data_IF_158120835412
#
_entry.id   IF_158120835412
#
_cell.length_a   1.000
_cell.length_b   1.000
_cell.length_c   1.000
_cell.angle_alpha   90.00
_cell.angle_beta   90.00
_cell.angle_gamma   90.00
#
_symmetry.space_group_name_H-M   'P 1'
#
loop_
_entity.id
_entity.type
_entity.pdbx_description
1 polymer ?
#
# COMPACT_ATOMS: atom_id res chain seq x y z
N UNK A 1 -13.55 6.39 -4.86
CA UNK A 1 -13.24 5.86 -3.32
C UNK A 1 -14.43 6.77 -2.26
N UNK A 2 -14.93 5.88 -1.71
CA UNK A 2 -15.16 5.92 -0.04
C UNK A 2 -14.29 5.12 0.67
N UNK A 3 -13.83 5.27 2.04
CA UNK A 3 -12.79 5.15 2.52
C UNK A 3 -13.24 5.02 4.31
N UNK A 4 -13.28 3.60 4.85
CA UNK A 4 -13.39 3.62 6.58
C UNK A 4 -12.26 3.05 6.81
N UNK A 5 -11.49 3.76 7.72
CA UNK A 5 -10.70 3.13 8.42
C UNK A 5 -10.52 2.51 9.91
N UNK A 6 -11.88 2.01 10.18
CA UNK A 6 -12.68 0.77 11.14
C UNK A 6 -13.69 1.69 11.81
N UNK A 7 -14.63 0.71 11.33
CA UNK A 7 -16.10 0.53 11.50
C UNK A 7 -16.56 -1.07 12.24
N UNK A 8 -16.36 -1.04 13.97
CA UNK A 8 -16.46 -2.67 14.61
C UNK A 8 -17.80 -2.00 14.66
N UNK A 9 -18.90 -4.26 14.51
CA UNK A 9 -18.25 -5.13 14.30
C UNK A 9 -18.66 -5.94 12.70
N UNK A 10 -19.70 -5.47 12.28
CA UNK A 10 -20.39 -5.67 10.70
C UNK A 10 -21.33 -4.41 10.51
N UNK A 11 -21.26 -3.99 9.28
CA UNK A 11 -21.94 -3.40 8.62
C UNK A 11 -22.33 -3.24 7.24
N UNK A 12 -23.18 -2.27 6.70
CA UNK A 12 -23.82 -2.40 5.44
C UNK A 12 -23.81 -0.74 5.22
N UNK A 13 -23.31 -0.31 3.79
CA UNK A 13 -23.19 0.97 3.35
C UNK A 13 -24.11 1.02 2.47
N UNK A 14 -25.01 2.28 1.96
CA UNK A 14 -25.47 2.71 1.34
C UNK A 14 -25.77 3.68 0.74
N UNK A 15 -25.43 4.18 -0.50
CA UNK A 15 -25.47 5.70 -0.96
C UNK A 15 -26.36 6.13 -1.80
N UNK A 16 -27.14 6.97 -1.66
CA UNK A 16 -28.41 8.03 -2.21
C UNK A 16 -29.33 6.41 -2.35
N UNK A 17 -29.67 5.84 -1.24
CA UNK A 17 -30.48 4.96 -1.36
C UNK A 17 -30.25 3.61 -1.79
N UNK A 18 -29.09 3.19 -2.47
CA UNK A 18 -28.68 2.26 -3.17
C UNK A 18 -27.86 1.73 -1.99
N UNK A 19 -27.75 0.11 -2.20
CA UNK A 19 -27.07 -0.80 -1.46
C UNK A 19 -25.02 -0.59 -2.46
N UNK A 20 -23.95 -0.92 -1.53
CA UNK A 20 -22.97 -0.52 -2.16
C UNK A 20 -22.45 -1.78 -1.44
N UNK A 21 -22.19 -2.18 -0.53
CA UNK A 21 -21.42 -3.27 0.02
C UNK A 21 -21.80 -3.40 1.78
N UNK A 22 -20.58 -4.53 2.17
CA UNK A 22 -20.92 -4.78 3.42
C UNK A 22 -19.55 -4.93 3.82
N UNK A 23 -18.69 -5.30 4.84
CA UNK A 23 -17.44 -5.44 5.87
C UNK A 23 -17.82 -5.66 7.15
N UNK A 24 -17.22 -6.45 7.85
CA UNK A 24 -16.71 -7.03 8.74
C UNK A 24 -15.28 -6.85 9.38
N UNK A 25 -14.39 -6.22 9.14
CA UNK A 25 -13.05 -6.35 9.64
C UNK A 25 -13.05 -5.08 10.23
N UNK A 26 -13.00 -5.00 11.97
CA UNK A 26 -13.18 -3.51 12.56
C UNK A 26 -12.30 -2.95 12.69
N UNK A 27 -10.96 -3.43 12.33
CA UNK A 27 -9.65 -2.75 12.90
C UNK A 27 -8.73 -2.65 11.82
N UNK A 28 -8.95 -2.85 10.68
CA UNK A 28 -8.14 -2.63 8.83
C UNK A 28 -9.52 -1.63 8.13
N UNK A 29 -8.79 -0.91 7.37
CA UNK A 29 -9.79 -0.25 6.11
C UNK A 29 -10.39 -0.96 5.74
N UNK A 30 -11.93 -0.41 5.38
CA UNK A 30 -12.74 -0.84 4.36
C UNK A 30 -13.05 0.21 2.92
N UNK A 31 -12.76 -0.07 1.53
CA UNK A 31 -12.97 0.92 0.23
C UNK A 31 -14.07 0.41 -0.21
N UNK A 32 -14.83 1.56 -0.79
CA UNK A 32 -15.80 1.01 -1.44
C UNK A 32 -15.76 2.10 -3.22
N UNK A 33 -15.97 1.49 -4.28
CA UNK A 33 -16.22 2.49 -5.33
C UNK A 33 -17.61 3.02 -5.35
N UNK A 34 -17.70 4.14 -5.53
CA UNK A 34 -18.90 4.73 -5.23
C UNK A 34 -19.36 5.78 -6.55
N UNK A 35 -18.71 5.39 -7.06
CA UNK A 35 -18.58 6.18 -8.62
C UNK A 35 -20.33 6.21 -9.20
N UNK A 36 -20.46 5.06 -9.50
CA UNK A 36 -21.73 5.21 -10.04
C UNK A 36 -22.90 5.57 -9.24
N UNK A 37 -22.89 5.25 -8.00
CA UNK A 37 -23.64 5.57 -6.81
C UNK A 37 -23.98 7.38 -6.92
N UNK A 38 -23.13 8.36 -6.91
CA UNK A 38 -22.91 9.46 -6.63
C UNK A 38 -23.48 10.26 -8.30
N UNK A 39 -24.72 11.46 -7.74
CA UNK A 39 -24.78 12.56 -8.33
C UNK A 39 -23.85 13.89 -8.59
N UNK A 40 -23.44 13.68 -9.36
CA UNK A 40 -22.61 15.54 -9.71
C UNK A 40 -23.43 16.80 -9.33
N UNK A 41 -23.07 17.20 -8.68
CA UNK A 41 -23.69 19.07 -8.62
C UNK A 41 -24.42 18.75 -7.72
N UNK A 42 -24.84 17.83 -6.54
CA UNK A 42 -26.59 17.48 -5.85
C UNK A 42 -26.05 17.01 -4.18
N UNK A 43 -26.22 17.16 -3.43
CA UNK A 43 -26.43 16.71 -2.33
C UNK A 43 -26.34 15.17 -2.39
N UNK A 44 -25.58 14.23 -1.94
CA UNK A 44 -25.39 12.91 -1.66
C UNK A 44 -25.25 12.59 -0.27
N UNK A 45 -26.11 11.59 0.04
CA UNK A 45 -26.54 11.01 1.05
C UNK A 45 -25.85 9.73 1.13
N UNK A 46 -24.95 9.65 2.42
CA UNK A 46 -24.46 8.00 2.87
C UNK A 46 -24.71 7.42 4.04
N UNK A 47 -25.48 6.26 3.96
CA UNK A 47 -26.00 5.59 5.11
C UNK A 47 -25.04 4.58 5.21
N UNK A 48 -25.15 4.62 6.74
CA UNK A 48 -24.56 3.18 7.19
C UNK A 48 -25.13 2.38 8.31
N UNK A 49 -25.37 1.34 8.41
CA UNK A 49 -25.76 0.49 9.25
C UNK A 49 -24.83 -0.14 9.96
N UNK A 50 -24.87 0.11 11.29
CA UNK A 50 -23.35 -0.69 12.47
C UNK A 50 -24.34 -1.66 12.78
N UNK A 51 -23.91 -2.92 13.07
CA UNK A 51 -24.38 -4.09 13.71
C UNK A 51 -23.42 -4.04 14.60
N UNK A 52 -23.69 -3.90 16.22
CA UNK A 52 -22.48 -4.65 17.28
C UNK A 52 -22.22 -5.58 17.54
N UNK A 53 -22.92 -6.83 16.41
CA UNK A 53 -22.52 -8.45 16.71
C UNK A 53 -22.98 -8.43 15.20
N UNK A 54 -21.68 -9.38 14.82
CA UNK A 54 -21.46 -10.06 13.15
C UNK A 54 -21.19 -11.37 13.94
N UNK A 55 -20.72 -12.09 12.76
CA UNK A 55 -20.14 -13.36 12.31
C UNK A 55 -18.30 -12.90 12.62
N UNK A 56 -17.74 -12.07 12.29
CA UNK A 56 -16.38 -11.24 12.87
C UNK A 56 -16.01 -10.93 13.82
N UNK A 57 -17.38 -11.24 14.91
CA UNK A 57 -17.43 -10.64 16.38
C UNK A 57 -16.63 -11.73 16.67
N UNK A 58 -16.41 -12.82 16.37
CA UNK A 58 -16.12 -14.11 16.98
C UNK A 58 -14.34 -14.27 16.52
N UNK A 59 -13.91 -13.65 15.63
CA UNK A 59 -12.34 -13.83 15.47
C UNK A 59 -11.75 -12.32 16.59
N UNK A 60 -12.82 -11.16 17.25
CA UNK A 60 -12.41 -10.09 17.57
C UNK A 60 -12.65 -10.01 18.75
N UNK A 61 -12.15 -11.21 19.77
CA UNK A 61 -12.31 -11.57 21.10
C UNK A 61 -11.09 -11.63 22.10
N UNK A 62 -10.56 -9.76 21.84
CA UNK A 62 -9.82 -9.64 23.08
C UNK A 62 -10.26 -9.51 23.92
N UNK A 63 -9.11 -9.26 24.67
CA UNK A 63 -9.14 -8.50 26.35
C UNK A 63 -9.23 -7.04 26.49
N UNK A 64 -10.45 -6.63 26.42
CA UNK A 64 -10.53 -5.50 25.81
C UNK A 64 -12.22 -5.17 26.06
N UNK A 65 -12.59 -3.81 26.17
CA UNK A 65 -14.01 -3.03 26.01
C UNK A 65 -14.72 -3.84 24.69
N UNK A 66 -15.55 -4.30 24.53
CA UNK A 66 -17.11 -4.18 23.41
C UNK A 66 -17.66 -3.20 23.25
N UNK A 67 -16.88 -2.12 22.20
CA UNK A 67 -17.81 -1.04 21.69
C UNK A 67 -18.34 -1.42 20.61
N UNK A 68 -19.21 -0.55 20.26
CA UNK A 68 -19.05 -0.61 18.42
C UNK A 68 -19.69 0.59 17.67
N UNK A 69 -19.56 0.61 16.13
CA UNK A 69 -19.59 2.26 15.83
C UNK A 69 -18.74 2.76 14.85
N UNK A 70 -18.76 3.29 14.31
CA UNK A 70 -17.86 3.97 13.30
C UNK A 70 -16.60 5.00 14.18
N UNK A 71 -15.62 4.56 14.64
CA UNK A 71 -14.72 4.75 15.47
C UNK A 71 -13.03 5.42 14.92
N UNK A 72 -13.37 5.03 13.55
CA UNK A 72 -11.53 5.88 12.90
C UNK A 72 -12.39 7.25 11.45
N UNK A 73 -11.71 7.50 11.45
CA UNK A 73 -11.72 8.69 10.26
C UNK A 73 -12.61 7.92 8.98
N UNK A 74 -13.17 8.78 8.30
CA UNK A 74 -14.33 8.10 6.97
C UNK A 74 -13.55 9.66 5.93
N UNK A 75 -13.28 9.23 4.94
CA UNK A 75 -12.73 10.06 3.58
C UNK A 75 -13.74 9.77 1.92
N UNK A 76 -13.40 10.47 1.65
CA UNK A 76 -13.61 10.57 -0.08
C UNK A 76 -12.64 10.99 -0.89
N UNK A 77 -11.66 9.83 -1.74
CA UNK A 77 -11.26 10.53 -2.73
C UNK A 77 -11.43 10.02 -3.99
N UNK A 78 -10.79 10.78 -5.41
CA UNK A 78 -10.79 10.72 -6.33
C UNK A 78 -9.75 10.15 -6.51
N UNK A 79 -9.45 8.94 -6.99
CA UNK A 79 -8.75 8.60 -8.82
C UNK A 79 -8.54 8.06 -9.98
N UNK A 80 -7.50 8.62 -10.67
CA UNK A 80 -7.70 8.54 -12.30
C UNK A 80 -8.57 7.14 -12.49
N UNK A 81 -8.50 7.18 -13.64
CA UNK A 81 -9.21 5.60 -14.41
C UNK A 81 -8.29 4.86 -14.58
N UNK A 82 -6.67 4.93 -15.24
CA UNK A 82 -5.50 4.27 -14.79
C UNK A 82 -4.53 4.98 -13.42
N UNK A 83 -4.49 4.15 -12.35
CA UNK A 83 -3.41 4.53 -11.44
C UNK A 83 -2.75 3.60 -11.26
N UNK A 84 -1.88 3.61 -10.23
CA UNK A 84 -1.11 2.60 -9.64
C UNK A 84 -1.57 1.85 -8.28
N UNK A 85 -2.18 0.88 -8.36
CA UNK A 85 -3.38 0.03 -7.20
C UNK A 85 -2.17 -0.37 -6.06
N UNK A 86 -1.33 -0.55 -6.70
CA UNK A 86 -0.30 -1.35 -5.40
C UNK A 86 1.25 -0.85 -5.54
N UNK A 87 1.92 -1.11 -4.35
CA UNK A 87 3.86 -0.89 -4.54
C UNK A 87 3.86 -1.80 -3.28
N UNK A 88 4.75 -2.70 -4.27
CA UNK A 88 5.65 -4.09 -2.94
C UNK A 88 6.47 -3.09 -3.09
N UNK A 89 7.57 -3.02 -2.24
CA UNK A 89 8.82 -2.55 -2.27
C UNK A 89 9.71 -3.20 -1.26
N UNK A 90 10.40 -3.71 -1.42
CA UNK A 90 11.60 -5.19 -0.39
C UNK A 90 13.41 -4.21 -0.74
N UNK A 91 14.04 -4.46 -0.29
CA UNK A 91 15.39 -4.10 0.37
C UNK A 91 16.01 -5.21 0.65
N UNK A 92 16.94 -6.16 -0.20
CA UNK A 92 17.77 -7.28 0.10
C UNK A 92 19.17 -6.61 0.68
N UNK A 93 19.60 -7.03 1.72
CA UNK A 93 21.12 -6.43 1.60
C UNK A 93 22.05 -7.44 1.39
N UNK A 94 23.68 -7.17 0.70
CA UNK A 94 24.40 -8.00 0.32
C UNK A 94 24.76 -8.97 1.69
N UNK A 95 25.84 -10.35 1.65
CA UNK A 95 25.97 -11.04 2.56
C UNK A 95 27.35 -10.40 3.85
N UNK A 96 27.45 -9.11 3.58
CA UNK A 96 28.78 -8.56 4.02
C UNK A 96 27.88 -7.13 4.51
N UNK A 97 26.49 -6.75 4.58
CA UNK A 97 25.68 -6.06 4.94
C UNK A 97 25.86 -4.60 4.44
N UNK A 98 26.53 -4.86 3.54
CA UNK A 98 27.24 -3.30 2.85
C UNK A 98 26.29 -2.89 1.99
N UNK A 99 26.03 -3.23 0.57
CA UNK A 99 25.02 -2.91 -0.60
C UNK A 99 24.04 -3.33 -0.17
N UNK A 100 22.72 -2.76 -0.99
CA UNK A 100 21.48 -3.48 -0.79
C UNK A 100 21.19 -3.43 -2.45
N UNK A 101 20.08 -4.37 -2.96
CA UNK A 101 19.27 -4.36 -3.71
C UNK A 101 18.08 -3.79 -3.50
N UNK A 102 17.29 -2.73 -4.36
CA UNK A 102 16.13 -2.36 -4.18
C UNK A 102 15.28 -2.72 -4.97
N UNK A 103 13.94 -3.43 -4.57
CA UNK A 103 12.96 -4.20 -5.47
C UNK A 103 11.85 -3.44 -5.14
N UNK A 104 11.09 -3.15 -6.30
CA UNK A 104 9.70 -2.20 -6.41
C UNK A 104 8.99 -3.00 -7.60
N UNK A 105 8.35 -3.96 -6.91
CA UNK A 105 6.97 -4.32 -7.94
C UNK A 105 5.54 -3.74 -7.42
N UNK A 106 4.87 -3.00 -9.00
CA UNK A 106 3.69 -2.01 -9.16
C UNK A 106 2.92 -2.77 -10.01
N UNK A 107 1.30 -2.73 -8.88
CA UNK A 107 0.27 -3.48 -9.93
C UNK A 107 -0.47 -1.79 -10.37
N UNK A 108 -0.55 -2.15 -11.95
CA UNK A 108 -1.35 -0.87 -12.97
C UNK A 108 -2.97 -1.06 -12.59
N UNK A 109 -3.66 -0.40 -12.12
CA UNK A 109 -4.98 -0.70 -12.30
C UNK A 109 -5.78 0.04 -13.71
N UNK A 110 -7.01 -0.38 -14.03
CA UNK A 110 -7.35 0.44 -14.87
C UNK A 110 -8.95 -0.06 -15.35
N UNK A 111 -10.01 1.04 -15.45
CA UNK A 111 -10.84 1.23 -14.82
C UNK A 111 -12.12 1.79 -16.12
N UNK A 112 -12.84 1.09 -16.74
CA UNK A 112 -13.58 2.15 -18.04
C UNK A 112 -12.55 1.31 -19.31
N UNK A 113 -13.20 1.88 -20.40
CA UNK A 113 -12.41 1.73 -22.15
C UNK A 113 -10.89 2.27 -22.11
N UNK A 114 -10.40 2.63 -21.17
CA UNK A 114 -8.75 3.31 -21.25
C UNK A 114 -8.16 2.31 -21.93
N UNK A 115 -7.97 2.80 -23.52
CA UNK A 115 -6.91 1.94 -24.51
C UNK A 115 -5.85 2.88 -24.48
N UNK A 116 -5.17 3.23 -23.52
CA UNK A 116 -3.76 4.27 -23.23
C UNK A 116 -2.26 2.68 -23.26
N UNK A 117 -1.82 3.05 -24.40
CA UNK A 117 -0.11 1.92 -24.40
C UNK A 117 0.06 2.04 -23.09
N UNK A 118 1.34 0.84 -22.99
CA UNK A 118 1.93 0.70 -22.40
C UNK A 118 2.79 1.93 -21.32
N UNK A 119 1.89 2.08 -19.99
CA UNK A 119 2.65 3.38 -18.97
C UNK A 119 4.67 3.08 -18.95
N UNK A 120 4.42 4.54 -18.53
CA UNK A 120 6.24 4.35 -17.71
C UNK A 120 6.21 4.45 -16.24
N UNK A 121 6.89 3.52 -15.11
CA UNK A 121 6.62 3.50 -14.23
C UNK A 121 7.78 4.00 -13.48
N UNK A 122 8.28 5.27 -13.08
CA UNK A 122 9.64 5.78 -12.68
C UNK A 122 9.64 5.59 -10.86
N UNK A 123 10.19 5.29 -10.32
CA UNK A 123 10.86 5.13 -8.85
C UNK A 123 11.89 6.01 -8.49
N UNK A 124 11.86 7.34 -7.85
CA UNK A 124 13.49 8.13 -7.66
C UNK A 124 13.34 7.81 -6.37
N UNK A 125 14.43 7.60 -5.55
CA UNK A 125 14.91 7.38 -4.07
C UNK A 125 15.52 8.32 -3.76
N UNK A 126 15.07 9.13 -2.53
CA UNK A 126 15.84 9.70 -2.01
C UNK A 126 16.11 9.76 -0.45
N UNK A 127 17.66 10.03 -0.12
CA UNK A 127 18.42 10.07 1.12
C UNK A 127 17.59 10.54 2.12
N UNK A 128 17.57 10.81 3.35
CA UNK A 128 17.11 11.49 3.92
C UNK A 128 17.81 12.90 4.26
N UNK A 129 18.20 13.28 3.52
CA UNK A 129 18.85 14.55 3.48
C UNK A 129 18.10 15.09 2.06
N UNK A 130 17.06 14.51 1.49
CA UNK A 130 16.71 14.91 0.18
C UNK A 130 16.80 14.80 -0.96
N UNK A 131 18.72 14.09 -0.78
CA UNK A 131 19.58 13.98 -2.11
C UNK A 131 18.92 12.45 -2.86
N UNK A 132 18.89 12.88 -4.23
CA UNK A 132 18.66 11.51 -5.06
C UNK A 132 20.07 10.64 -5.21
N UNK A 133 19.41 9.16 -4.80
CA UNK A 133 20.05 8.43 -4.79
C UNK A 133 20.50 7.57 -5.88
N UNK A 134 19.44 6.78 -6.02
CA UNK A 134 18.96 6.29 -7.35
C UNK A 134 17.73 6.35 -8.17
N UNK A 135 17.18 6.69 -9.44
CA UNK A 135 16.41 6.52 -10.23
C UNK A 135 16.56 5.17 -10.72
N UNK A 136 15.02 4.63 -11.08
CA UNK A 136 14.93 3.51 -12.04
C UNK A 136 13.85 3.68 -12.75
N UNK A 137 13.31 3.24 -13.93
CA UNK A 137 12.28 2.97 -14.91
C UNK A 137 12.25 1.62 -15.15
N UNK A 138 10.98 1.30 -15.93
CA UNK A 138 10.47 0.16 -16.12
C UNK A 138 9.16 0.92 -16.78
N UNK A 139 8.90 -0.15 -18.00
CA UNK A 139 7.45 0.02 -19.22
C UNK A 139 7.03 -0.95 -17.92
N UNK A 140 5.26 -0.67 -18.05
CA UNK A 140 4.84 -1.48 -17.55
C UNK A 140 3.92 -2.40 -18.79
N UNK A 141 4.01 -4.01 -17.87
CA UNK A 141 3.50 -5.12 -18.91
C UNK A 141 2.38 -5.61 -18.13
N UNK A 142 1.18 -5.80 -19.11
CA UNK A 142 0.21 -6.35 -18.63
C UNK A 142 -0.45 -6.14 -17.72
N UNK A 143 -0.49 -4.76 -16.92
CA UNK A 143 -1.07 -4.45 -15.45
C UNK A 143 0.33 -4.32 -14.27
N UNK A 144 1.82 -4.69 -14.76
CA UNK A 144 2.43 -4.87 -13.40
C UNK A 144 3.77 -3.65 -14.24
N UNK A 145 4.45 -3.59 -13.11
CA UNK A 145 6.22 -2.84 -13.79
C UNK A 145 7.12 -3.44 -12.26
N UNK A 146 8.51 -3.72 -12.77
CA UNK A 146 8.91 -4.11 -11.79
C UNK A 146 10.22 -3.40 -11.68
N UNK A 147 10.87 -2.58 -11.03
CA UNK A 147 11.94 -1.65 -10.56
C UNK A 147 13.25 -1.97 -10.01
N UNK A 148 13.81 -2.69 -10.20
CA UNK A 148 15.49 -3.52 -9.65
C UNK A 148 16.75 -2.64 -9.50
N UNK A 149 17.25 -2.39 -9.06
CA UNK A 149 18.67 -2.09 -9.01
C UNK A 149 19.51 -1.97 -7.62
N UNK A 150 20.68 -1.27 -7.82
CA UNK A 150 21.17 -1.69 -6.56
C UNK A 150 21.72 -0.22 -6.00
N UNK A 151 22.25 -0.61 -4.65
CA UNK A 151 22.25 1.01 -3.71
C UNK A 151 23.48 0.50 -3.12
N UNK A 152 24.93 1.47 -3.52
CA UNK A 152 25.65 1.03 -2.50
C UNK A 152 25.80 2.02 -1.08
N UNK A 153 26.36 1.09 -0.42
CA UNK A 153 26.57 1.62 1.21
C UNK A 153 25.36 2.46 1.65
N UNK A 154 24.21 1.76 1.67
CA UNK A 154 22.81 2.71 2.49
C UNK A 154 23.08 2.60 3.41
N UNK A 155 23.02 3.96 4.18
CA UNK A 155 22.68 4.14 5.92
C UNK A 155 21.47 3.43 6.12
N UNK A 156 21.85 2.13 7.04
CA UNK A 156 21.05 1.28 7.87
C UNK A 156 20.06 1.57 8.25
N UNK A 157 18.58 0.91 8.62
CA UNK A 157 17.39 1.44 9.76
C UNK A 157 17.84 0.27 10.54
N UNK A 158 18.21 0.98 12.34
CA UNK A 158 18.23 0.35 13.12
C UNK A 158 17.08 0.86 14.21
N UNK A 159 16.51 0.51 15.23
CA UNK A 159 15.83 1.04 16.03
C UNK A 159 16.39 2.66 16.90
N UNK A 160 17.63 2.03 16.74
CA UNK A 160 19.14 2.93 17.75
C UNK A 160 18.87 3.97 16.46
N UNK A 161 19.33 3.80 15.02
CA UNK A 161 19.41 4.72 14.14
C UNK A 161 18.89 4.49 12.48
N UNK A 162 17.21 5.37 12.73
CA UNK A 162 16.02 5.15 11.91
C UNK A 162 16.22 5.95 10.77
N UNK A 163 17.05 5.65 10.26
CA UNK A 163 17.57 5.90 8.39
C UNK A 163 16.49 5.47 7.62
N UNK A 164 15.64 6.54 6.93
CA UNK A 164 14.56 6.61 6.20
C UNK A 164 14.73 7.13 5.01
N UNK A 165 14.67 6.15 3.40
CA UNK A 165 14.97 7.20 2.47
C UNK A 165 13.09 6.92 1.88
N UNK A 166 13.16 8.21 0.95
CA UNK A 166 11.82 8.38 0.51
C UNK A 166 12.00 7.84 -1.02
N UNK A 167 10.94 6.84 -1.27
CA UNK A 167 10.74 6.47 -2.39
C UNK A 167 9.60 7.12 -3.19
N UNK A 168 9.73 7.69 -4.25
CA UNK A 168 9.03 8.61 -5.13
C UNK A 168 8.60 7.68 -6.43
N UNK A 169 7.02 7.00 -6.17
CA UNK A 169 6.71 6.79 -7.54
C UNK A 169 6.05 7.46 -8.65
N UNK A 170 6.23 7.45 -9.90
CA UNK A 170 5.37 7.94 -10.81
C UNK A 170 5.20 6.89 -11.90
N UNK A 171 3.68 7.41 -12.55
CA UNK A 171 3.15 6.42 -13.30
C UNK A 171 3.59 7.82 -14.11
N UNK A 172 3.73 7.39 -15.68
CA UNK A 172 3.77 7.99 -16.77
C UNK A 172 3.06 7.69 -18.13
N UNK A 173 2.20 8.48 -18.58
CA UNK A 173 1.02 8.00 -19.70
C UNK A 173 2.09 7.77 -20.93
N UNK A 174 1.83 7.25 -21.89
CA UNK A 174 2.62 6.92 -23.04
C UNK A 174 2.55 8.19 -24.01
N UNK A 175 3.67 8.72 -24.21
CA UNK A 175 3.86 10.12 -24.89
C UNK A 175 3.30 11.17 -24.07
N UNK A 176 2.91 11.37 -23.23
CA UNK A 176 2.57 12.60 -22.28
C UNK A 176 3.52 13.10 -21.83
N UNK A 177 3.95 14.63 -21.85
CA UNK A 177 5.12 15.26 -21.28
C UNK A 177 4.53 15.63 -19.89
N UNK A 178 3.65 15.19 -19.09
CA UNK A 178 2.89 15.52 -17.42
C UNK A 178 3.15 14.05 -17.50
N UNK A 179 3.49 13.90 -16.04
CA UNK A 179 3.85 12.84 -15.20
C UNK A 179 3.03 13.53 -14.02
N UNK A 180 2.44 12.58 -12.97
CA UNK A 180 1.98 12.67 -11.94
C UNK A 180 2.93 12.17 -10.67
N UNK A 181 3.15 12.05 -9.99
CA UNK A 181 3.86 11.51 -8.46
C UNK A 181 2.70 10.87 -8.12
N UNK A 182 2.49 9.36 -8.05
CA UNK A 182 1.38 8.45 -8.11
C UNK A 182 1.08 7.94 -6.50
N UNK A 183 2.51 7.78 -5.98
CA UNK A 183 3.10 7.09 -4.34
C UNK A 183 4.00 7.70 -3.96
N UNK A 184 3.95 7.86 -2.99
CA UNK A 184 5.66 8.26 -1.99
C UNK A 184 5.74 7.06 -0.97
N UNK A 185 6.51 6.11 -0.67
CA UNK A 185 6.64 5.17 0.26
C UNK A 185 8.05 5.76 0.95
N UNK A 186 8.08 5.29 2.39
CA UNK A 186 9.34 5.27 3.26
C UNK A 186 9.89 4.20 3.17
N UNK A 187 10.98 4.09 2.70
CA UNK A 187 12.13 3.08 2.57
C UNK A 187 13.39 2.61 3.35
N UNK A 188 13.36 1.58 4.10
CA UNK A 188 14.51 1.48 4.77
C UNK A 188 15.40 -0.13 4.80
N UNK A 189 16.57 0.01 4.62
CA UNK A 189 17.56 -0.90 4.67
C UNK A 189 17.86 -1.84 5.35
N UNK A 190 17.21 -2.89 5.96
CA UNK A 190 17.64 -4.23 6.82
C UNK A 190 17.50 -5.44 6.68
N UNK A 191 18.32 -5.94 7.35
CA UNK A 191 17.56 -7.80 7.13
C UNK A 191 17.10 -8.14 8.19
N UNK A 192 16.57 -9.34 8.28
CA UNK A 192 16.38 -9.83 9.36
C UNK A 192 16.44 -11.69 8.82
N UNK A 193 17.41 -12.35 9.91
CA UNK A 193 17.71 -13.47 9.83
C UNK A 193 17.79 -14.07 10.43
N UNK A 194 17.45 -15.25 11.00
CA UNK A 194 17.91 -16.12 12.43
C UNK A 194 18.93 -17.14 12.15
N UNK A 195 19.91 -17.09 12.70
CA UNK A 195 20.94 -17.91 12.77
C UNK A 195 20.60 -19.22 13.81
N UNK A 196 20.41 -20.37 13.23
CA UNK A 196 20.43 -21.61 14.22
C UNK A 196 22.06 -21.83 14.23
N UNK A 197 22.35 -21.68 15.72
CA UNK A 197 23.79 -22.55 16.24
C UNK A 197 23.44 -24.28 16.41
N UNK A 198 23.77 -25.49 15.28
CA UNK A 198 23.61 -26.36 15.50
C UNK A 198 25.25 -26.80 16.76
N UNK A 199 24.74 -27.27 17.46
CA UNK A 199 25.94 -27.64 17.97
C UNK A 199 26.28 -29.32 17.37
N UNK A 200 27.14 -29.56 17.19
CA UNK A 200 27.62 -30.70 16.43
C UNK A 200 28.10 -31.24 18.10
N UNK A 201 27.42 -32.64 18.20
CA UNK A 201 28.03 -33.24 19.52
C UNK A 201 28.54 -34.43 18.90
N UNK A 202 30.24 -33.78 18.82
CA UNK A 202 30.84 -35.11 18.52
C UNK A 202 31.21 -36.47 19.59
N UNK A 203 30.18 -37.18 18.77
CA UNK A 203 30.25 -38.95 19.39
C UNK A 203 32.01 -39.56 19.38
N UNK A 204 32.88 -39.15 20.05
CA UNK A 204 34.30 -39.83 19.97
C UNK A 204 34.01 -41.09 21.26
N UNK A 205 33.78 -42.41 20.80
CA UNK A 205 34.63 -43.56 21.38
C UNK A 205 34.25 -44.73 20.43
#
# INVERSE_FOLDING_TARGET
MIRFDGVTSGWFLWVNGHYVGYDQGGYVPAEFDVTDYLRPGATNRIAVQVHRWSAGSYLEDYDQWRYAGIFRSVSLYSTPTTRMEDAYVTTDLDASYRDATLRTEVDIARTGSDKSGPHQVTGVLYDPKGREVRRLTAAEKAGKAELTGPIANPAKWSDETPNLYALVLTLRDPGARRSRPCARASVSARSRSRTSSSRSTASGS
#
